data_IF_743412060853
#
_entry.id   IF_743412060853
#
_cell.length_a   1.000
_cell.length_b   1.000
_cell.length_c   1.000
_cell.angle_alpha   90.00
_cell.angle_beta   90.00
_cell.angle_gamma   90.00
#
_symmetry.space_group_name_H-M   'P 1'
#
loop_
_entity.id
_entity.type
_entity.pdbx_description
1 polymer ?
#
# COMPACT_ATOMS: atom_id res chain seq x y z
N UNK A 1 -27.48 -14.63 -7.95
CA UNK A 1 -27.79 -15.30 -8.73
C UNK A 1 -26.51 -15.55 -9.36
N UNK A 2 -25.52 -16.30 -8.64
CA UNK A 2 -24.93 -16.38 -9.72
C UNK A 2 -25.13 -17.51 -11.06
N UNK A 3 -24.66 -16.61 -12.05
CA UNK A 3 -25.09 -17.09 -13.52
C UNK A 3 -24.59 -18.87 -13.68
N UNK A 4 -23.86 -19.38 -12.93
CA UNK A 4 -23.30 -20.30 -12.81
C UNK A 4 -24.11 -21.84 -13.06
N UNK A 5 -23.84 -22.51 -14.21
CA UNK A 5 -24.44 -23.65 -14.59
C UNK A 5 -23.89 -24.76 -14.48
N UNK A 6 -23.39 -25.82 -13.17
CA UNK A 6 -22.84 -26.89 -13.51
C UNK A 6 -23.45 -28.33 -13.85
N UNK A 7 -22.99 -29.03 -14.33
CA UNK A 7 -23.88 -30.25 -15.05
C UNK A 7 -22.58 -31.55 -14.80
N UNK A 8 -23.18 -32.74 -14.40
CA UNK A 8 -22.13 -34.09 -14.63
C UNK A 8 -22.09 -34.58 -16.18
N UNK A 9 -21.56 -34.94 -16.69
CA UNK A 9 -21.05 -35.13 -18.12
C UNK A 9 -20.27 -36.70 -18.05
N UNK A 10 -21.55 -37.59 -18.83
CA UNK A 10 -20.76 -38.95 -19.13
C UNK A 10 -21.22 -39.06 -20.62
N UNK A 11 -19.60 -39.13 -21.38
CA UNK A 11 -19.64 -39.20 -23.24
C UNK A 11 -20.58 -38.07 -23.47
N UNK A 12 -21.63 -38.13 -24.12
CA UNK A 12 -22.71 -37.23 -24.61
C UNK A 12 -23.75 -36.26 -23.88
N UNK A 13 -23.77 -37.25 -22.64
CA UNK A 13 -25.00 -37.16 -22.09
C UNK A 13 -24.83 -35.87 -20.80
N UNK A 14 -24.72 -35.09 -20.79
CA UNK A 14 -24.90 -33.59 -19.37
C UNK A 14 -25.90 -33.66 -18.85
N UNK A 15 -26.02 -33.55 -17.14
CA UNK A 15 -27.00 -33.81 -16.59
C UNK A 15 -27.00 -32.25 -15.46
N UNK A 16 -27.71 -31.69 -15.70
CA UNK A 16 -27.69 -30.38 -14.46
C UNK A 16 -27.59 -30.81 -12.97
N UNK A 17 -26.52 -30.05 -12.15
CA UNK A 17 -26.26 -29.97 -10.65
C UNK A 17 -27.68 -29.15 -10.13
N UNK A 18 -28.20 -29.83 -9.26
CA UNK A 18 -28.88 -29.06 -8.27
C UNK A 18 -28.35 -28.21 -7.23
N UNK A 19 -28.28 -26.48 -7.53
CA UNK A 19 -28.01 -25.98 -5.99
C UNK A 19 -28.19 -26.26 -4.78
N UNK A 20 -27.76 -26.07 -3.95
CA UNK A 20 -27.91 -26.07 -2.63
C UNK A 20 -27.09 -25.28 -1.63
N UNK A 21 -28.16 -25.15 -0.38
CA UNK A 21 -27.17 -24.27 0.21
C UNK A 21 -25.81 -25.58 0.68
N UNK A 22 -24.14 -24.74 1.47
CA UNK A 22 -23.59 -25.82 2.14
C UNK A 22 -24.39 -26.17 3.33
N UNK A 23 -25.39 -25.31 3.98
CA UNK A 23 -26.19 -26.12 5.21
C UNK A 23 -26.71 -27.43 4.91
N UNK A 24 -27.39 -27.62 3.32
CA UNK A 24 -28.22 -28.47 3.42
C UNK A 24 -27.27 -29.56 2.29
N UNK A 25 -25.70 -29.56 2.06
CA UNK A 25 -24.65 -30.55 1.85
C UNK A 25 -24.03 -31.01 3.76
N UNK A 26 -24.57 -30.59 4.72
CA UNK A 26 -24.42 -30.79 6.06
C UNK A 26 -22.08 -30.14 6.16
N UNK A 27 -22.16 -29.10 5.22
CA UNK A 27 -21.13 -28.72 5.47
C UNK A 27 -21.40 -27.40 6.33
N UNK A 28 -20.04 -27.16 7.38
CA UNK A 28 -19.99 -25.98 8.38
C UNK A 28 -18.99 -25.38 7.90
N UNK A 29 -19.57 -24.19 8.56
CA UNK A 29 -18.27 -22.80 8.43
C UNK A 29 -16.88 -23.19 8.78
N UNK A 30 -17.18 -23.85 9.95
CA UNK A 30 -15.49 -24.20 10.69
C UNK A 30 -14.92 -25.36 10.58
N UNK A 31 -16.12 -26.60 10.33
CA UNK A 31 -15.46 -27.96 10.83
C UNK A 31 -15.07 -28.07 9.00
N UNK A 32 -15.72 -27.24 8.48
CA UNK A 32 -15.16 -27.71 6.62
C UNK A 32 -14.55 -26.21 5.40
N UNK A 33 -15.51 -25.10 5.69
CA UNK A 33 -14.80 -23.66 5.03
C UNK A 33 -13.61 -23.47 5.68
N UNK A 34 -13.09 -23.13 6.86
CA UNK A 34 -12.26 -22.96 7.75
C UNK A 34 -11.14 -23.90 7.06
N UNK A 35 -11.19 -24.89 6.71
CA UNK A 35 -10.44 -26.21 6.37
C UNK A 35 -9.90 -26.02 5.53
N UNK A 36 -11.12 -25.87 4.17
CA UNK A 36 -10.89 -25.73 2.93
C UNK A 36 -9.64 -24.45 2.76
N UNK A 37 -10.21 -23.40 3.07
CA UNK A 37 -9.14 -22.43 3.06
C UNK A 37 -7.85 -22.11 3.86
N UNK A 38 -7.71 -23.04 4.84
CA UNK A 38 -6.50 -23.76 5.27
C UNK A 38 -5.75 -24.62 3.84
N UNK A 39 -6.56 -25.32 3.27
CA UNK A 39 -5.41 -26.44 2.41
C UNK A 39 -5.37 -25.66 1.08
N UNK A 40 -6.08 -25.00 0.77
CA UNK A 40 -6.88 -24.45 -0.58
C UNK A 40 -6.65 -22.28 -0.71
N UNK A 41 -5.16 -21.87 -0.04
CA UNK A 41 -5.65 -20.40 0.19
C UNK A 41 -5.93 -19.39 -0.84
N UNK A 42 -5.70 -20.20 -1.99
CA UNK A 42 -6.22 -19.81 -3.45
C UNK A 42 -7.47 -19.13 -3.34
N UNK A 43 -8.84 -19.44 -2.56
CA UNK A 43 -9.95 -19.00 -2.32
C UNK A 43 -10.05 -17.48 -1.81
N UNK A 44 -8.70 -17.32 -0.90
CA UNK A 44 -8.82 -15.64 -0.94
C UNK A 44 -8.57 -15.15 -1.59
N UNK A 45 -7.28 -15.27 -3.07
CA UNK A 45 -6.77 -14.80 -3.75
C UNK A 45 -5.57 -15.36 -4.00
N UNK A 46 -4.44 -14.66 -4.95
CA UNK A 46 -3.72 -15.69 -5.44
C UNK A 46 -2.51 -15.61 -4.40
N UNK A 47 -1.91 -16.84 -4.06
CA UNK A 47 -0.68 -16.88 -3.25
C UNK A 47 -0.14 -16.54 -2.23
N UNK A 48 -1.61 -16.72 -1.43
CA UNK A 48 -1.79 -15.93 0.11
C UNK A 48 -1.42 -17.46 1.01
N UNK A 49 -0.39 -16.88 2.20
CA UNK A 49 0.14 -17.66 2.97
C UNK A 49 -0.79 -17.14 4.50
N UNK A 50 -1.34 -18.32 4.68
CA UNK A 50 -2.14 -18.22 6.07
C UNK A 50 -1.02 -18.57 7.04
N UNK A 51 -1.63 -17.28 8.01
CA UNK A 51 -0.57 -17.48 9.28
C UNK A 51 -1.24 -17.65 10.22
N UNK A 52 -2.95 -17.26 10.61
CA UNK A 52 -3.59 -17.94 11.79
C UNK A 52 -4.94 -17.77 11.43
N UNK A 53 -5.54 -18.61 12.05
CA UNK A 53 -7.03 -18.60 12.06
C UNK A 53 -7.59 -18.66 13.53
N UNK A 54 -8.55 -18.12 13.45
CA UNK A 54 -9.37 -17.78 14.85
C UNK A 54 -8.73 -17.08 16.05
N UNK A 55 -8.32 -16.29 15.81
CA UNK A 55 -7.13 -15.23 16.73
C UNK A 55 -7.89 -14.45 17.21
N UNK A 56 -7.91 -14.62 18.96
CA UNK A 56 -8.71 -13.91 19.77
C UNK A 56 -7.72 -13.20 20.89
N UNK A 57 -6.14 -13.48 20.91
CA UNK A 57 -5.64 -12.37 21.53
C UNK A 57 -5.40 -10.97 21.63
N UNK A 58 -6.36 -10.67 22.17
CA UNK A 58 -6.26 -9.06 22.09
C UNK A 58 -6.63 -8.75 23.46
N UNK A 59 -5.45 -8.07 23.88
CA UNK A 59 -5.36 -7.09 25.10
C UNK A 59 -5.69 -5.43 24.77
N UNK A 60 -6.61 -5.40 25.49
CA UNK A 60 -7.01 -3.68 25.50
C UNK A 60 -6.05 -3.59 26.57
N UNK A 61 -5.84 -2.11 26.62
CA UNK A 61 -4.21 -1.19 27.04
C UNK A 61 -5.18 -0.98 28.73
N UNK A 62 -6.28 -1.64 28.90
CA UNK A 62 -6.98 -1.70 30.23
C UNK A 62 -6.85 -3.23 30.43
N UNK A 63 -5.81 -4.03 30.60
CA UNK A 63 -6.17 -5.61 30.68
C UNK A 63 -6.92 -6.46 30.75
N UNK A 64 -8.41 -5.94 29.78
CA UNK A 64 -9.63 -6.79 29.35
C UNK A 64 -9.28 -7.64 28.11
N UNK A 65 -9.57 -8.74 27.97
CA UNK A 65 -9.61 -9.94 26.84
C UNK A 65 -10.92 -8.63 26.43
N UNK A 66 -10.32 -8.90 24.58
CA UNK A 66 -11.47 -8.57 24.16
C UNK A 66 -11.63 -9.66 23.40
N UNK A 67 -13.07 -10.10 23.12
CA UNK A 67 -13.43 -11.44 23.34
C UNK A 67 -13.89 -11.56 21.39
N UNK A 68 -13.18 -10.53 20.81
CA UNK A 68 -13.38 -10.40 19.12
C UNK A 68 -12.52 -11.24 18.71
N UNK A 69 -12.59 -12.19 17.85
CA UNK A 69 -12.00 -12.76 17.16
C UNK A 69 -12.19 -13.01 15.38
N UNK A 70 -11.04 -12.59 14.12
CA UNK A 70 -11.46 -12.77 13.52
C UNK A 70 -10.71 -14.31 12.73
N UNK A 71 -11.95 -14.85 11.78
CA UNK A 71 -11.82 -16.38 11.56
C UNK A 71 -10.50 -16.40 10.72
N UNK A 72 -9.67 -15.23 9.46
CA UNK A 72 -8.33 -15.49 8.88
C UNK A 72 -7.74 -14.89 8.91
N UNK A 73 -6.36 -14.80 8.85
CA UNK A 73 -5.09 -13.95 8.50
C UNK A 73 -4.03 -14.87 8.43
N UNK A 74 -4.07 -14.17 7.05
CA UNK A 74 -3.15 -14.35 6.40
C UNK A 74 -1.91 -12.68 5.58
N UNK A 75 -1.10 -13.49 4.80
CA UNK A 75 -0.40 -12.56 3.80
C UNK A 75 0.55 -13.27 2.27
N UNK A 76 -0.31 -11.70 1.27
CA UNK A 76 0.05 -11.76 0.22
C UNK A 76 1.36 -11.55 -0.14
N UNK A 77 1.76 -11.84 -1.69
CA UNK A 77 3.69 -12.03 -1.84
C UNK A 77 4.23 -10.79 -2.01
N UNK A 78 3.42 -9.94 -1.70
CA UNK A 78 3.56 -8.31 -1.69
C UNK A 78 3.74 -7.96 -0.38
N UNK A 79 4.15 -8.97 1.13
CA UNK A 79 3.78 -8.42 2.18
C UNK A 79 2.39 -7.71 2.56
N UNK A 80 1.41 -7.56 2.01
CA UNK A 80 0.42 -7.38 2.61
C UNK A 80 -0.51 -8.20 3.46
N UNK A 81 -1.11 -7.53 4.81
CA UNK A 81 -2.06 -8.36 5.65
C UNK A 81 -3.12 -9.11 5.08
N UNK A 82 -3.73 -10.02 4.70
CA UNK A 82 -5.29 -10.65 4.19
C UNK A 82 -5.83 -10.72 5.53
N UNK A 83 -6.79 -10.15 5.68
CA UNK A 83 -8.00 -10.66 6.37
C UNK A 83 -8.89 -11.38 5.58
N UNK A 84 -9.63 -12.38 6.29
CA UNK A 84 -11.14 -13.02 5.74
C UNK A 84 -12.15 -13.03 6.77
N UNK A 85 -13.18 -12.57 6.31
CA UNK A 85 -14.18 -13.16 6.88
C UNK A 85 -14.79 -14.30 6.62
N UNK A 86 -15.28 -15.42 6.90
CA UNK A 86 -15.86 -16.05 6.34
C UNK A 86 -17.30 -16.71 6.93
N UNK A 87 -18.21 -16.59 5.91
CA UNK A 87 -20.04 -17.17 6.32
C UNK A 87 -20.52 -18.26 5.46
N UNK A 88 -20.72 -18.92 5.89
CA UNK A 88 -21.15 -20.29 5.18
C UNK A 88 -22.45 -19.69 4.45
N UNK A 89 -23.07 -19.29 4.97
CA UNK A 89 -24.35 -19.24 4.19
C UNK A 89 -24.42 -17.73 4.10
N UNK A 90 -26.11 -17.03 3.63
CA UNK A 90 -25.68 -15.59 3.21
C UNK A 90 -25.24 -14.73 4.68
N UNK A 91 -24.24 -13.82 4.32
CA UNK A 91 -23.56 -12.78 5.16
C UNK A 91 -24.66 -11.72 5.76
N UNK A 92 -24.53 -11.77 7.22
CA UNK A 92 -25.14 -10.67 7.79
C UNK A 92 -24.48 -9.03 7.21
N UNK A 93 -26.13 -8.11 7.21
CA UNK A 93 -25.53 -7.24 6.96
C UNK A 93 -24.90 -6.08 6.78
N UNK A 94 -24.03 -6.16 8.08
CA UNK A 94 -22.92 -5.25 8.59
C UNK A 94 -21.66 -6.24 8.90
N UNK A 95 -21.05 -7.49 7.78
CA UNK A 95 -20.68 -8.60 8.07
C UNK A 95 -18.96 -7.24 7.52
N UNK A 96 -18.83 -6.43 6.46
CA UNK A 96 -18.44 -5.66 6.09
C UNK A 96 -17.71 -4.68 7.32
N UNK A 97 -18.44 -4.01 8.93
CA UNK A 97 -17.60 -3.86 9.48
C UNK A 97 -17.34 -4.50 10.66
N UNK A 98 -17.22 -5.76 10.83
CA UNK A 98 -16.35 -6.91 11.33
C UNK A 98 -15.19 -6.95 11.00
N UNK A 99 -15.04 -6.88 9.30
CA UNK A 99 -14.08 -6.83 8.84
C UNK A 99 -12.94 -5.89 8.80
N UNK A 100 -14.04 -4.84 9.04
CA UNK A 100 -13.20 -3.22 9.30
C UNK A 100 -12.68 -3.06 10.68
N UNK A 101 -13.26 -3.31 11.38
CA UNK A 101 -12.84 -3.84 12.89
C UNK A 101 -11.58 -4.92 13.05
N UNK A 102 -11.42 -5.89 11.97
CA UNK A 102 -10.33 -6.62 12.61
C UNK A 102 -9.28 -6.44 11.59
N UNK A 103 -9.25 -5.69 10.46
CA UNK A 103 -8.00 -4.83 9.46
C UNK A 103 -7.52 -3.88 10.36
N UNK A 104 -8.53 -3.10 10.91
CA UNK A 104 -7.91 -1.56 12.28
C UNK A 104 -7.04 -2.62 13.39
N UNK A 105 -7.01 -3.65 13.67
CA UNK A 105 -6.53 -4.54 14.81
C UNK A 105 -5.48 -5.12 14.38
N UNK A 106 -5.27 -5.78 13.16
CA UNK A 106 -4.23 -6.53 12.30
C UNK A 106 -3.27 -5.48 11.97
N UNK A 107 -3.84 -4.58 11.55
CA UNK A 107 -3.22 -3.28 10.90
C UNK A 107 -2.10 -2.54 11.80
N UNK A 108 -1.48 -2.86 13.17
CA UNK A 108 -0.65 -2.38 14.30
C UNK A 108 0.26 -3.96 14.53
N UNK A 109 -0.14 -5.22 13.88
CA UNK A 109 0.82 -6.25 13.96
C UNK A 109 2.50 -5.80 13.12
N UNK A 110 3.35 -5.74 14.13
CA UNK A 110 5.29 -6.02 13.61
C UNK A 110 5.26 -7.29 13.21
N UNK A 111 6.23 -7.35 12.39
CA UNK A 111 7.05 -8.25 12.08
C UNK A 111 6.75 -9.52 12.54
N UNK A 112 7.42 -9.33 13.82
CA UNK A 112 7.95 -9.88 14.69
C UNK A 112 6.40 -10.87 15.61
N UNK A 113 5.50 -9.64 15.70
CA UNK A 113 3.95 -10.68 16.19
C UNK A 113 4.12 -11.37 14.98
N UNK A 114 4.04 -11.03 13.85
CA UNK A 114 3.37 -12.18 12.29
C UNK A 114 4.31 -13.46 12.81
N UNK A 115 5.39 -13.68 13.00
CA UNK A 115 6.34 -15.08 13.12
C UNK A 115 5.89 -15.53 14.69
N UNK A 116 5.49 -14.82 15.74
CA UNK A 116 5.05 -15.36 16.74
C UNK A 116 3.65 -15.93 16.50
N UNK A 117 2.65 -15.34 15.99
CA UNK A 117 1.40 -15.91 15.15
C UNK A 117 1.30 -17.13 14.34
N UNK A 118 2.55 -17.21 13.48
CA UNK A 118 2.90 -17.95 12.22
C UNK A 118 3.24 -19.39 12.83
N UNK A 119 4.02 -19.49 14.05
CA UNK A 119 4.86 -20.27 14.51
C UNK A 119 3.73 -20.97 15.68
N UNK A 120 3.09 -20.23 16.81
CA UNK A 120 1.98 -21.16 17.22
C UNK A 120 0.72 -21.69 16.44
N UNK A 121 0.28 -21.29 15.37
CA UNK A 121 -0.57 -21.75 14.38
C UNK A 121 0.09 -23.10 13.98
N UNK A 122 1.46 -23.31 13.52
CA UNK A 122 2.08 -24.37 12.95
C UNK A 122 2.28 -25.49 14.26
N UNK A 123 2.61 -24.93 15.36
CA UNK A 123 2.37 -25.54 16.24
C UNK A 123 1.06 -26.46 16.36
N UNK A 124 -0.11 -25.90 16.47
CA UNK A 124 -1.37 -26.04 16.64
C UNK A 124 -1.56 -27.32 15.36
N UNK A 125 -1.28 -27.41 14.58
CA UNK A 125 -1.14 -28.46 13.36
C UNK A 125 0.37 -29.24 13.13
N UNK A 126 0.12 -29.78 14.38
CA UNK A 126 1.49 -30.74 14.63
C UNK A 126 2.56 -30.34 14.53
N UNK A 127 3.24 -29.66 14.10
CA UNK A 127 4.50 -29.16 14.55
C UNK A 127 4.77 -28.52 16.11
N UNK A 128 6.55 -28.51 16.40
CA UNK A 128 6.91 -27.50 17.15
C UNK A 128 6.50 -25.99 16.53
N UNK A 129 6.35 -25.47 17.75
CA UNK A 129 6.47 -23.74 17.64
C UNK A 129 8.32 -23.59 17.44
N UNK A 130 8.24 -22.89 16.21
CA UNK A 130 9.57 -22.45 16.02
C UNK A 130 9.59 -21.67 15.31
N UNK A 131 9.71 -20.24 15.74
CA UNK A 131 9.77 -19.27 15.34
C UNK A 131 10.95 -18.78 13.75
N UNK A 132 11.99 -19.52 13.79
CA UNK A 132 12.91 -19.67 12.87
C UNK A 132 12.31 -20.00 11.21
N UNK A 133 11.93 -21.18 11.54
CA UNK A 133 10.78 -21.85 10.40
C UNK A 133 9.57 -20.87 10.25
N UNK A 134 8.99 -19.74 11.18
CA UNK A 134 8.20 -19.12 10.88
C UNK A 134 8.18 -17.94 10.30
N UNK A 135 9.62 -17.13 10.58
CA UNK A 135 10.89 -16.46 9.72
C UNK A 135 11.16 -16.68 8.79
N UNK A 136 11.59 -17.70 8.38
CA UNK A 136 11.92 -17.80 6.82
C UNK A 136 10.56 -18.42 5.92
N UNK A 137 9.28 -18.99 6.55
CA UNK A 137 7.90 -19.34 5.79
C UNK A 137 7.82 -17.69 5.31
N UNK A 138 7.63 -16.87 6.04
CA UNK A 138 7.33 -15.27 5.41
C UNK A 138 8.20 -14.70 4.64
N UNK A 139 9.81 -15.12 5.23
CA UNK A 139 10.50 -14.49 4.07
C UNK A 139 10.29 -14.89 3.00
N UNK A 140 10.59 -16.61 3.03
CA UNK A 140 10.54 -17.43 1.66
C UNK A 140 9.17 -16.69 0.85
N UNK A 141 8.16 -16.46 1.23
CA UNK A 141 6.62 -15.97 0.92
C UNK A 141 6.61 -14.10 0.57
N UNK A 142 7.13 -13.91 1.11
CA UNK A 142 6.75 -11.94 0.90
C UNK A 142 7.95 -11.21 1.14
N UNK A 143 9.19 -12.00 1.25
CA UNK A 143 10.60 -11.13 1.74
C UNK A 143 10.37 -10.59 3.13
N UNK A 144 11.34 -8.95 2.82
CA UNK A 144 11.43 -8.61 4.27
C UNK A 144 9.70 -7.72 4.24
N UNK A 145 9.56 -7.33 5.46
CA UNK A 145 8.07 -6.90 5.57
C UNK A 145 8.24 -5.77 5.95
N UNK A 146 7.62 -4.74 5.34
CA UNK A 146 7.70 -3.18 5.19
C UNK A 146 6.57 -3.18 6.14
N UNK A 147 6.62 -2.20 7.58
CA UNK A 147 5.74 -2.05 8.35
C UNK A 147 4.59 -1.04 8.09
N UNK A 148 4.95 -0.39 6.69
CA UNK A 148 3.84 0.61 5.98
C UNK A 148 2.62 -0.43 5.58
N UNK A 149 3.50 -1.51 4.77
CA UNK A 149 2.49 -2.20 4.04
C UNK A 149 1.35 -3.37 4.76
N UNK A 150 2.15 -3.36 6.60
CA UNK A 150 1.09 -3.87 7.45
C UNK A 150 -0.12 -3.44 7.67
N UNK A 151 0.18 -1.76 7.52
CA UNK A 151 -0.83 -0.91 8.23
C UNK A 151 -1.99 -0.94 7.03
N UNK A 152 -2.03 -1.17 5.45
CA UNK A 152 -2.85 -1.63 5.16
C UNK A 152 -3.26 -2.66 4.56
N UNK A 153 -3.93 -3.84 5.36
CA UNK A 153 -4.39 -5.06 5.21
C UNK A 153 -5.48 -5.09 3.92
N UNK A 154 -5.81 -5.87 2.88
CA UNK A 154 -6.56 -6.06 2.14
C UNK A 154 -7.65 -6.82 2.61
N UNK A 155 -9.24 -6.71 2.72
CA UNK A 155 -10.23 -7.36 3.53
C UNK A 155 -10.61 -8.16 2.24
N UNK A 156 -10.99 -9.99 2.72
CA UNK A 156 -12.05 -10.76 1.78
C UNK A 156 -12.82 -10.99 2.48
N UNK A 157 -14.17 -11.19 2.16
CA UNK A 157 -15.28 -11.67 1.97
C UNK A 157 -15.35 -12.72 1.44
N UNK A 158 -15.85 -13.67 2.26
CA UNK A 158 -16.19 -15.52 1.45
C UNK A 158 -17.50 -15.25 2.17
N UNK A 159 -18.52 -15.68 1.44
CA UNK A 159 -20.01 -16.04 1.90
C UNK A 159 -21.08 -16.61 0.55
N UNK A 160 -21.65 -17.52 1.04
CA UNK A 160 -22.93 -17.74 -0.08
C UNK A 160 -24.16 -17.05 -0.91
N UNK A 161 -23.91 -15.74 0.41
CA UNK A 161 -24.64 -14.76 -0.40
C UNK A 161 -24.05 -13.25 0.29
N UNK A 162 -24.54 -12.32 -0.53
CA UNK A 162 -24.37 -11.10 -0.17
C UNK A 162 -25.81 -10.55 -0.12
N UNK A 163 -25.93 -9.42 0.94
CA UNK A 163 -27.05 -8.15 0.92
C UNK A 163 -26.42 -7.30 -0.46
N UNK A 164 -27.60 -6.41 -1.20
CA UNK A 164 -27.01 -5.69 -2.07
C UNK A 164 -26.46 -4.57 -0.76
N UNK A 165 -26.91 -4.36 -0.09
CA UNK A 165 -26.46 -2.78 0.69
C UNK A 165 -24.69 -3.54 1.35
N UNK A 166 -24.25 -4.66 1.62
CA UNK A 166 -23.10 -4.81 1.56
C UNK A 166 -22.42 -4.75 0.15
N UNK A 167 -22.58 -5.04 -0.40
CA UNK A 167 -22.40 -4.44 -2.33
C UNK A 167 -21.95 -3.32 -2.03
N UNK A 168 -22.85 -2.59 -1.40
CA UNK A 168 -22.88 -1.05 -1.65
C UNK A 168 -21.68 -0.41 -1.33
N UNK A 169 -21.75 -0.70 0.12
CA UNK A 169 -20.70 -0.26 0.95
C UNK A 169 -19.16 -1.02 0.54
N UNK A 170 -19.30 -1.84 0.28
CA UNK A 170 -18.08 -2.48 -0.41
C UNK A 170 -17.43 -1.55 -1.25
N UNK A 171 -18.18 -1.62 -2.42
CA UNK A 171 -18.47 -0.50 -3.71
C UNK A 171 -17.41 0.99 -3.34
N UNK A 172 -18.22 1.50 -2.19
CA UNK A 172 -17.82 3.01 -1.52
C UNK A 172 -16.72 2.77 -0.78
N UNK A 173 -16.37 2.00 0.01
CA UNK A 173 -14.73 1.37 0.43
C UNK A 173 -13.64 1.41 -0.42
N UNK A 174 -14.12 0.79 -1.51
CA UNK A 174 -12.99 0.43 -2.89
C UNK A 174 -12.59 1.76 -3.03
N UNK A 175 -13.29 2.28 -3.87
CA UNK A 175 -13.17 4.08 -3.73
C UNK A 175 -12.61 4.83 -2.81
N UNK A 176 -12.69 4.73 -1.69
CA UNK A 176 -11.83 5.48 -0.55
C UNK A 176 -10.16 4.64 -0.19
N UNK A 177 -10.01 3.45 -1.16
CA UNK A 177 -8.73 3.25 -1.07
C UNK A 177 -8.76 1.86 -0.12
N UNK A 178 -9.53 1.26 0.37
CA UNK A 178 -9.62 0.29 1.19
C UNK A 178 -9.87 -1.19 0.59
N UNK A 179 -9.24 -1.97 -0.06
CA UNK A 179 -9.15 -3.14 -0.21
C UNK A 179 -10.24 -4.11 -0.16
N UNK A 180 -10.90 -4.15 -0.38
CA UNK A 180 -11.99 -5.25 -0.15
C UNK A 180 -12.58 -6.00 -1.68
N UNK A 181 -12.63 -7.30 -0.95
CA UNK A 181 -13.39 -8.38 -2.07
C UNK A 181 -13.98 -8.99 -1.47
N UNK A 182 -14.91 -9.37 -2.62
CA UNK A 182 -16.36 -10.46 -1.94
C UNK A 182 -16.41 -11.58 -2.89
N UNK A 183 -16.29 -12.99 -2.32
CA UNK A 183 -16.50 -13.96 -2.81
C UNK A 183 -17.66 -14.89 -2.34
N UNK A 184 -18.23 -15.65 -3.22
CA UNK A 184 -19.57 -16.64 -3.00
C UNK A 184 -18.67 -18.21 -3.46
N UNK A 185 -19.33 -18.36 -2.53
CA UNK A 185 -19.11 -19.84 -2.27
C UNK A 185 -20.70 -20.83 -2.46
N UNK A 186 -20.88 -21.50 -3.11
CA UNK A 186 -22.11 -22.17 -3.66
C UNK A 186 -22.05 -23.96 -3.66
N UNK A 187 -22.07 -24.52 -3.42
CA UNK A 187 -22.88 -26.39 -3.52
C UNK A 187 -23.73 -26.35 -4.10
N UNK A 188 -23.34 -27.42 -5.00
CA UNK A 188 -24.08 -28.37 -5.90
C UNK A 188 -23.75 -29.64 -6.03
N UNK A 189 -25.46 -30.43 -6.03
CA UNK A 189 -25.44 -31.50 -5.75
C UNK A 189 -25.43 -32.05 -7.42
N UNK A 190 -24.48 -33.42 -7.68
CA UNK A 190 -24.27 -34.18 -8.88
C UNK A 190 -25.01 -35.32 -9.11
N UNK A 191 -24.90 -36.36 -10.58
CA UNK A 191 -25.88 -37.10 -10.80
C UNK A 191 -25.26 -37.89 -9.89
N UNK A 192 -24.39 -38.74 -8.77
CA UNK A 192 -23.59 -39.91 -7.93
C UNK A 192 -23.93 -39.07 -6.80
N UNK A 193 -24.77 -38.30 -6.18
CA UNK A 193 -24.92 -37.48 -4.88
C UNK A 193 -23.51 -36.76 -4.35
N UNK A 194 -22.71 -36.96 -4.48
CA UNK A 194 -21.51 -36.12 -4.55
C UNK A 194 -21.73 -34.47 -4.23
N UNK A 195 -20.78 -33.78 -3.70
CA UNK A 195 -21.19 -32.66 -3.28
C UNK A 195 -20.05 -31.76 -4.31
N UNK A 196 -20.39 -30.66 -4.99
CA UNK A 196 -19.36 -29.55 -5.02
C UNK A 196 -19.53 -28.61 -4.97
N UNK A 197 -18.35 -27.58 -4.76
CA UNK A 197 -18.38 -26.64 -4.22
C UNK A 197 -17.20 -26.02 -5.32
N UNK A 198 -18.10 -24.66 -5.81
CA UNK A 198 -17.48 -23.54 -6.42
C UNK A 198 -17.07 -22.14 -5.27
N UNK A 199 -16.31 -21.63 -5.95
CA UNK A 199 -15.65 -20.06 -4.99
C UNK A 199 -15.34 -19.05 -6.39
N UNK A 200 -16.26 -18.41 -6.40
CA UNK A 200 -16.35 -16.98 -7.65
C UNK A 200 -16.08 -15.88 -7.11
N UNK A 201 -15.44 -14.80 -7.70
CA UNK A 201 -15.10 -13.37 -7.34
C UNK A 201 -16.61 -12.95 -7.74
N UNK A 202 -17.52 -12.48 -6.43
CA UNK A 202 -18.45 -11.09 -7.26
C UNK A 202 -17.96 -9.74 -7.27
N UNK A 203 -17.08 -9.38 -6.72
CA UNK A 203 -16.86 -7.87 -6.18
C UNK A 203 -15.08 -8.13 -6.00
N UNK A 204 -14.58 -7.08 -6.60
CA UNK A 204 -14.61 -6.56 -7.95
C UNK A 204 -14.61 -7.29 -8.88
N UNK A 205 -15.29 -6.79 -10.01
CA UNK A 205 -15.78 -7.06 -11.10
C UNK A 205 -13.95 -6.82 -11.90
N UNK A 206 -13.79 -7.90 -12.34
CA UNK A 206 -12.58 -7.89 -13.38
C UNK A 206 -13.04 -7.02 -14.24
N UNK A 207 -11.47 -5.81 -14.51
CA UNK A 207 -11.95 -5.07 -15.81
C UNK A 207 -12.13 -5.60 -17.00
N UNK A 208 -12.82 -5.39 -17.85
CA UNK A 208 -13.28 -5.98 -19.02
C UNK A 208 -11.81 -5.43 -20.17
N UNK A 209 -10.76 -4.80 -20.27
CA UNK A 209 -10.09 -4.80 -20.26
C UNK A 209 -9.04 -6.31 -19.99
N UNK A 210 -8.91 -6.86 -18.72
CA UNK A 210 -8.27 -7.80 -18.32
C UNK A 210 -8.76 -9.01 -19.08
N UNK A 211 -9.97 -8.76 -19.41
CA UNK A 211 -10.59 -10.55 -20.13
C UNK A 211 -10.80 -10.20 -21.84
N UNK A 212 -9.84 -9.34 -22.15
CA UNK A 212 -9.85 -8.93 -23.20
C UNK A 212 -8.12 -9.41 -24.16
N UNK A 213 -8.83 -10.52 -25.21
CA UNK A 213 -7.35 -11.13 -25.51
C UNK A 213 -6.77 -9.99 -26.96
N UNK A 214 -5.75 -9.11 -27.42
CA UNK A 214 -6.39 -8.70 -28.10
C UNK A 214 -4.43 -8.82 -29.12
N UNK A 215 -4.31 -9.58 -29.86
CA UNK A 215 -3.18 -9.64 -31.13
C UNK A 215 -2.65 -8.30 -31.19
N UNK A 216 -2.91 -7.49 -31.09
CA UNK A 216 -2.12 -6.12 -31.76
C UNK A 216 -1.51 -5.26 -29.87
N UNK A 217 -1.69 -5.63 -29.20
CA UNK A 217 -1.64 -5.32 -27.81
C UNK A 217 -0.61 -5.74 -26.92
N UNK A 218 0.44 -6.59 -27.48
CA UNK A 218 1.33 -7.41 -27.36
C UNK A 218 2.53 -6.19 -26.94
N UNK A 219 2.50 -5.24 -27.82
CA UNK A 219 3.41 -4.11 -27.22
C UNK A 219 2.72 -2.77 -26.47
N UNK A 220 1.29 -2.83 -26.20
CA UNK A 220 0.25 -1.50 -25.94
C UNK A 220 -0.20 -1.99 -24.98
N UNK A 221 -0.36 -3.50 -24.14
CA UNK A 221 -0.81 -3.29 -23.10
C UNK A 221 0.28 -3.42 -22.18
N UNK A 222 1.41 -4.10 -22.87
CA UNK A 222 2.72 -3.89 -22.02
C UNK A 222 3.16 -2.66 -21.51
N UNK A 223 2.15 -1.39 -22.02
CA UNK A 223 2.63 0.03 -21.93
C UNK A 223 1.22 0.72 -20.65
N UNK A 224 0.00 -0.19 -20.86
CA UNK A 224 -0.30 -0.06 -19.66
C UNK A 224 -1.23 -0.47 -18.85
N UNK A 225 -0.85 -2.07 -18.56
CA UNK A 225 -0.79 -2.61 -17.40
C UNK A 225 0.15 -2.37 -16.47
N UNK A 226 1.43 -1.35 -16.78
CA UNK A 226 2.25 -0.89 -15.61
C UNK A 226 1.59 -0.27 -14.82
N UNK A 227 0.52 0.41 -14.72
CA UNK A 227 -0.12 1.69 -13.61
C UNK A 227 -0.50 0.76 -12.26
N UNK A 228 -0.79 -0.78 -12.04
CA UNK A 228 -0.82 -1.08 -10.98
C UNK A 228 -0.47 -2.10 -10.51
N UNK A 229 1.29 -2.62 -11.02
CA UNK A 229 1.71 -3.49 -10.08
C UNK A 229 2.37 -2.46 -9.38
N UNK A 230 2.56 -2.81 -7.91
CA UNK A 230 3.23 -2.29 -6.97
C UNK A 230 4.84 -1.92 -6.94
N UNK A 231 5.20 -0.57 -7.14
CA UNK A 231 6.30 -0.58 -7.79
C UNK A 231 7.50 -1.68 -6.70
N UNK A 232 8.38 -2.51 -7.46
CA UNK A 232 9.26 -3.42 -6.05
C UNK A 232 9.89 -2.19 -5.58
N UNK A 233 10.60 -3.14 -4.44
CA UNK A 233 11.63 -1.96 -3.30
C UNK A 233 12.53 -1.41 -4.27
N UNK A 234 13.05 -0.63 -3.80
CA UNK A 234 14.09 0.26 -4.29
C UNK A 234 15.48 -0.15 -5.23
N UNK A 235 15.64 -1.44 -4.49
CA UNK A 235 16.82 -2.21 -5.04
C UNK A 235 16.34 -3.03 -5.97
N UNK A 236 15.25 -3.32 -6.24
CA UNK A 236 14.82 -4.20 -7.50
C UNK A 236 14.77 -3.49 -8.56
N UNK A 237 14.29 -2.07 -8.15
CA UNK A 237 14.07 -1.37 -9.52
C UNK A 237 15.37 -0.88 -10.37
N UNK A 238 16.29 -0.35 -9.09
CA UNK A 238 17.33 -0.33 -9.60
C UNK A 238 18.27 -1.25 -10.36
N UNK A 239 18.40 -2.41 -9.86
CA UNK A 239 19.03 -3.76 -10.52
C UNK A 239 18.24 -3.87 -11.76
N UNK A 240 16.92 -4.01 -11.96
CA UNK A 240 16.40 -4.11 -12.93
C UNK A 240 16.21 -2.78 -14.23
N UNK A 241 16.96 -1.80 -13.72
CA UNK A 241 17.20 -0.73 -14.96
C UNK A 241 18.66 -1.12 -15.15
N UNK A 242 19.36 -1.28 -15.01
CA UNK A 242 20.82 -1.73 -14.65
C UNK A 242 21.69 -0.17 -15.03
N UNK A 243 20.99 1.05 -14.20
CA UNK A 243 21.45 2.04 -14.45
C UNK A 243 22.75 2.44 -13.63
N UNK A 244 23.21 1.66 -12.46
CA UNK A 244 24.15 2.06 -11.84
C UNK A 244 25.22 0.69 -11.75
N UNK A 245 26.50 0.71 -12.68
CA UNK A 245 27.49 -0.52 -12.80
C UNK A 245 27.84 -0.88 -11.80
N UNK A 246 28.34 -2.36 -11.66
CA UNK A 246 28.73 -2.79 -11.09
C UNK A 246 30.16 -2.11 -10.39
N UNK A 247 30.48 -1.92 -9.67
CA UNK A 247 31.77 -1.32 -9.20
C UNK A 247 31.24 -0.31 -9.04
N UNK A 248 30.28 0.68 -8.82
CA UNK A 248 29.98 1.96 -8.38
C UNK A 248 30.16 1.99 -6.93
N UNK A 249 31.45 3.13 -6.49
CA UNK A 249 31.08 3.14 -4.80
C UNK A 249 30.04 4.45 -4.87
N UNK A 250 29.62 3.98 -3.26
CA UNK A 250 28.41 4.70 -2.54
C UNK A 250 29.23 5.17 -1.23
N UNK A 251 28.94 6.37 -1.10
CA UNK A 251 28.77 6.87 0.26
C UNK A 251 27.48 7.22 1.28
N UNK A 252 27.66 6.37 2.36
CA UNK A 252 26.93 7.06 3.30
C UNK A 252 26.29 8.33 4.03
N UNK A 253 25.62 9.07 3.69
CA UNK A 253 24.78 10.00 4.20
C UNK A 253 23.54 10.20 5.54
N UNK A 254 23.94 10.40 6.96
CA UNK A 254 22.94 9.83 7.89
C UNK A 254 21.77 11.12 7.35
N UNK A 255 20.56 10.15 7.27
CA UNK A 255 19.23 10.96 6.73
C UNK A 255 18.70 12.12 8.05
N UNK A 256 17.59 12.90 7.65
CA UNK A 256 16.76 13.56 8.79
C UNK A 256 15.81 12.23 9.75
N UNK A 257 15.79 10.82 9.44
CA UNK A 257 15.22 9.96 9.74
C UNK A 257 15.71 9.72 10.76
N UNK A 258 16.87 10.14 11.46
CA UNK A 258 17.32 10.12 13.21
C UNK A 258 17.67 11.42 13.85
N UNK A 259 17.54 11.53 14.48
CA UNK A 259 17.63 12.90 15.22
C UNK A 259 19.04 13.46 15.03
N UNK A 260 19.60 15.21 15.66
CA UNK A 260 20.44 15.31 15.27
C UNK A 260 21.85 15.06 15.67
N UNK A 261 21.50 14.44 17.01
CA UNK A 261 22.41 13.59 18.03
C UNK A 261 22.99 12.72 17.37
N UNK A 262 21.70 11.84 16.73
CA UNK A 262 22.44 10.31 16.18
C UNK A 262 23.61 10.33 14.79
N UNK A 263 22.98 11.67 14.24
CA UNK A 263 23.26 11.76 13.07
C UNK A 263 25.18 12.04 13.33
N UNK A 264 25.66 13.13 14.50
CA UNK A 264 26.60 13.25 14.52
C UNK A 264 27.08 12.09 15.18
N UNK A 265 26.94 10.97 16.23
CA UNK A 265 27.38 10.14 16.28
C UNK A 265 27.73 9.18 15.46
N UNK A 266 26.80 8.93 14.49
CA UNK A 266 27.17 8.00 13.20
C UNK A 266 28.30 8.63 12.37
N UNK A 267 28.36 9.96 12.65
CA UNK A 267 29.65 10.66 11.53
C UNK A 267 30.73 10.50 12.27
N UNK A 268 31.20 10.38 13.58
CA UNK A 268 31.43 10.81 14.25
C UNK A 268 32.31 8.89 14.26
N UNK A 269 31.54 8.06 14.34
CA UNK A 269 31.82 6.81 14.00
C UNK A 269 32.77 6.24 12.87
N UNK A 270 31.85 7.05 12.01
CA UNK A 270 32.65 6.91 10.53
C UNK A 270 33.75 7.08 10.30
N UNK A 271 33.86 8.34 10.97
CA UNK A 271 34.68 9.43 10.95
C UNK A 271 36.25 8.64 11.49
N UNK A 272 35.97 7.47 12.76
CA UNK A 272 37.15 6.14 13.07
C UNK A 272 37.34 5.32 11.89
N UNK A 273 36.58 4.93 10.96
CA UNK A 273 37.00 4.43 9.97
C UNK A 273 36.13 4.84 8.93
N UNK A 274 36.63 5.33 7.86
CA UNK A 274 36.06 5.49 6.64
C UNK A 274 35.50 4.51 5.78
N UNK A 275 36.18 3.59 6.23
CA UNK A 275 35.47 2.04 5.04
C UNK A 275 33.96 1.45 5.98
N UNK A 276 33.80 2.06 6.86
CA UNK A 276 32.45 2.53 7.49
C UNK A 276 31.27 3.14 6.65
N UNK A 277 31.68 4.27 6.20
CA UNK A 277 30.83 4.90 5.14
C UNK A 277 31.00 4.66 3.81
N UNK A 278 31.42 3.74 3.61
CA UNK A 278 31.73 3.19 2.23
C UNK A 278 31.38 1.56 1.87
N UNK A 279 30.43 2.23 0.82
CA UNK A 279 29.82 0.65 -0.50
C UNK A 279 30.31 0.60 -1.70
N UNK A 280 30.25 -0.60 -2.29
CA UNK A 280 30.15 -0.80 -3.27
C UNK A 280 28.43 -1.41 -4.23
N UNK A 281 28.54 -1.11 -5.08
CA UNK A 281 27.37 -1.74 -6.06
C UNK A 281 27.63 -2.76 -6.81
N UNK A 282 26.41 -3.69 -6.51
CA UNK A 282 26.17 -4.96 -7.49
C UNK A 282 25.09 -5.27 -7.63
N UNK A 283 24.86 -5.57 -8.91
CA UNK A 283 23.41 -5.65 -9.51
C UNK A 283 22.67 -7.23 -9.26
N UNK A 284 22.83 -6.96 -7.66
CA UNK A 284 21.91 -8.19 -6.92
C UNK A 284 20.78 -7.87 -6.02
N UNK A 285 19.10 -8.53 -6.32
CA UNK A 285 18.12 -7.95 -6.21
C UNK A 285 18.08 -8.53 -4.32
N UNK A 286 18.89 -9.46 -4.09
CA UNK A 286 18.98 -9.85 -2.38
C UNK A 286 19.89 -8.91 -1.27
N UNK A 287 21.29 -8.76 -2.29
CA UNK A 287 22.37 -8.26 -1.47
C UNK A 287 22.98 -7.39 -2.35
N UNK A 288 22.77 -5.63 -3.07
CA UNK A 288 23.06 -4.84 -3.58
C UNK A 288 24.44 -4.24 -3.15
N UNK A 289 24.70 -4.19 -2.30
CA UNK A 289 25.95 -3.06 -1.47
C UNK A 289 26.89 -4.46 -1.16
N UNK A 290 28.34 -4.19 -1.77
CA UNK A 290 29.16 -5.04 -0.85
C UNK A 290 29.56 -3.84 -0.10
N UNK A 291 29.97 -4.18 1.35
CA UNK A 291 29.93 -3.15 2.35
C UNK A 291 31.46 -2.73 2.84
N UNK A 292 32.72 -1.85 2.21
CA UNK A 292 33.68 -1.69 2.47
C UNK A 292 34.33 -2.22 4.11
N UNK A 293 33.91 -2.19 4.95
CA UNK A 293 34.34 -1.95 6.28
C UNK A 293 34.14 -3.75 6.39
N UNK A 294 33.13 -4.56 6.16
CA UNK A 294 33.19 -5.68 6.20
C UNK A 294 33.69 -6.69 4.80
N UNK A 295 33.65 -6.32 3.50
CA UNK A 295 33.81 -7.08 2.64
C UNK A 295 32.79 -7.86 1.99
N UNK A 296 31.67 -8.08 2.95
CA UNK A 296 30.00 -8.52 3.08
C UNK A 296 29.65 -8.03 2.04
N UNK A 297 28.34 -8.55 1.20
CA UNK A 297 27.26 -8.74 0.31
C UNK A 297 25.80 -8.52 1.12
N UNK A 298 25.79 -7.20 1.34
CA UNK A 298 24.17 -6.89 2.05
C UNK A 298 23.46 -5.87 1.42
N UNK A 299 22.19 -6.19 2.71
CA UNK A 299 21.26 -5.06 2.06
C UNK A 299 21.64 -3.96 2.81
N UNK A 300 21.07 -2.59 1.86
CA UNK A 300 21.43 -1.05 2.14
C UNK A 300 20.66 -1.24 3.85
N UNK A 301 19.66 -1.34 4.03
CA UNK A 301 19.13 -1.04 5.15
C UNK A 301 19.70 -2.33 6.27
N UNK A 302 20.10 -3.05 5.94
CA UNK A 302 20.88 -4.29 7.22
C UNK A 302 22.01 -3.59 7.72
N UNK A 303 22.94 -2.85 6.41
CA UNK A 303 24.12 -2.49 7.07
C UNK A 303 24.05 -0.70 7.73
N UNK A 304 22.69 -0.19 7.27
CA UNK A 304 22.59 0.77 8.22
C UNK A 304 21.79 0.35 9.36
N UNK A 305 21.18 -0.08 9.25
CA UNK A 305 20.50 -0.77 10.84
C UNK A 305 22.05 -1.52 11.93
N UNK A 306 22.94 -2.13 11.59
CA UNK A 306 23.99 -2.23 12.20
C UNK A 306 24.85 -1.11 12.81
N UNK A 307 25.18 0.04 11.92
CA UNK A 307 25.90 1.15 12.03
C UNK A 307 24.82 2.21 13.16
N UNK A 308 23.36 1.88 13.42
CA UNK A 308 22.52 2.80 14.02
C UNK A 308 22.87 1.43 16.04
N UNK A 309 22.67 0.75 15.76
CA UNK A 309 23.02 -0.81 16.80
C UNK A 309 24.76 0.04 16.96
N UNK A 310 25.28 0.36 16.19
CA UNK A 310 26.48 0.53 16.95
C UNK A 310 27.05 2.13 17.94
N UNK A 311 25.85 2.95 17.41
CA UNK A 311 26.00 4.03 18.15
C UNK A 311 24.68 4.21 19.37
N UNK A 312 23.83 3.23 19.54
CA UNK A 312 23.05 3.14 20.21
C UNK A 312 21.46 3.60 20.11
N UNK A 313 21.12 3.33 18.82
CA UNK A 313 19.87 3.36 18.20
C UNK A 313 19.31 2.40 17.54
N UNK A 314 18.28 2.26 17.95
CA UNK A 314 16.80 1.08 17.75
C UNK A 314 15.72 1.48 16.66
N UNK A 315 16.30 2.19 15.94
CA UNK A 315 15.09 3.29 14.97
C UNK A 315 15.64 2.46 13.91
N UNK A 316 14.10 2.26 13.19
CA UNK A 316 14.11 1.88 12.14
C UNK A 316 13.77 2.76 10.85
N UNK A 317 14.74 2.42 9.71
CA UNK A 317 14.99 3.76 8.45
C UNK A 317 15.13 2.99 7.44
N UNK A 318 15.02 4.15 6.36
CA UNK A 318 14.74 3.32 4.70
C UNK A 318 16.07 3.93 4.46
N UNK A 319 16.70 2.22 4.58
CA UNK A 319 18.56 1.76 4.16
C UNK A 319 18.67 2.85 2.59
N UNK A 320 18.10 2.23 1.67
CA UNK A 320 18.34 2.92 0.43
C UNK A 320 18.47 4.50 0.52
N UNK A 321 17.80 5.70 1.10
CA UNK A 321 17.66 7.01 1.55
C UNK A 321 19.31 7.28 1.80
N UNK A 322 19.88 6.52 2.73
CA UNK A 322 21.27 6.90 3.11
C UNK A 322 22.41 6.45 2.25
N UNK A 323 22.36 6.13 1.43
CA UNK A 323 23.56 5.73 0.34
C UNK A 323 23.66 6.86 -1.26
N UNK A 324 24.82 7.68 -0.94
CA UNK A 324 24.52 8.23 -2.45
C UNK A 324 25.52 7.95 -3.15
N UNK A 325 25.22 8.16 -4.52
CA UNK A 325 26.09 7.57 -5.67
C UNK A 325 26.70 8.90 -5.75
N UNK A 326 28.07 8.76 -6.92
CA UNK A 326 29.13 10.10 -7.06
C UNK A 326 28.49 11.07 -7.66
N UNK A 327 27.18 10.90 -8.56
CA UNK A 327 26.36 11.82 -9.02
C UNK A 327 25.69 12.85 -7.82
N UNK A 328 25.89 12.76 -6.67
CA UNK A 328 25.03 13.02 -5.66
C UNK A 328 23.55 12.87 -5.24
N UNK A 329 22.83 12.11 -6.27
CA UNK A 329 21.35 11.12 -6.20
C UNK A 329 21.69 10.34 -4.61
N UNK A 330 20.61 9.81 -4.10
CA UNK A 330 20.31 8.26 -3.24
C UNK A 330 20.09 7.64 -4.16
N UNK A 331 20.40 6.67 -3.55
CA UNK A 331 19.35 5.28 -4.23
C UNK A 331 18.24 5.35 -4.17
N UNK A 332 17.15 5.66 -3.88
CA UNK A 332 15.73 6.19 -3.76
C UNK A 332 15.45 7.39 -4.97
N UNK A 333 16.55 8.37 -4.85
CA UNK A 333 16.35 9.29 -6.01
C UNK A 333 16.71 8.49 -7.31
N UNK A 334 17.69 7.76 -7.55
CA UNK A 334 18.48 7.00 -8.35
C UNK A 334 17.13 6.09 -9.06
N UNK A 335 16.31 5.29 -7.82
CA UNK A 335 15.54 4.11 -8.08
C UNK A 335 14.15 4.95 -9.16
N UNK A 336 13.82 6.21 -8.35
CA UNK A 336 12.67 7.61 -9.19
C UNK A 336 13.39 7.80 -10.52
N UNK A 337 14.35 8.07 -10.72
CA UNK A 337 15.03 8.12 -12.05
C UNK A 337 14.76 6.88 -13.35
N UNK A 338 15.60 5.95 -12.59
CA UNK A 338 15.64 4.64 -13.18
C UNK A 338 14.33 4.32 -13.60
N UNK A 339 13.71 4.27 -13.44
CA UNK A 339 11.79 4.50 -14.07
C UNK A 339 11.41 5.81 -15.22
N UNK A 340 12.26 6.52 -15.27
CA UNK A 340 11.93 7.82 -15.90
C UNK A 340 12.02 7.13 -17.79
N UNK A 341 11.91 6.36 -18.37
CA UNK A 341 11.34 5.73 -19.65
C UNK A 341 9.51 5.91 -19.17
N UNK A 342 8.89 6.71 -19.07
CA UNK A 342 7.57 6.95 -19.06
C UNK A 342 6.69 6.77 -17.26
N UNK A 343 6.73 7.47 -16.20
CA UNK A 343 5.65 7.48 -15.16
C UNK A 343 5.50 8.57 -14.36
N UNK A 344 6.78 9.30 -14.22
CA UNK A 344 6.76 10.62 -13.26
C UNK A 344 5.43 11.37 -13.31
N UNK A 345 4.61 11.73 -12.10
CA UNK A 345 3.67 12.35 -12.67
C UNK A 345 4.22 14.20 -13.02
N UNK A 346 3.80 14.52 -13.99
CA UNK A 346 4.69 15.67 -14.69
C UNK A 346 3.77 17.14 -13.60
N UNK A 347 4.81 16.96 -12.28
CA UNK A 347 4.88 18.36 -11.72
C UNK A 347 4.72 19.44 -12.78
N UNK A 348 5.48 19.73 -13.96
CA UNK A 348 5.42 20.87 -14.59
C UNK A 348 4.15 21.83 -14.77
N UNK A 349 3.13 21.11 -15.21
CA UNK A 349 1.91 22.14 -14.72
C UNK A 349 1.05 22.78 -13.93
N UNK A 350 1.80 22.12 -12.48
CA UNK A 350 1.66 22.42 -11.11
C UNK A 350 2.24 23.76 -10.76
N UNK A 351 3.67 23.45 -10.68
CA UNK A 351 4.85 24.14 -10.53
C UNK A 351 4.54 25.70 -11.05
N UNK A 352 4.17 25.73 -13.12
CA UNK A 352 3.79 26.74 -13.64
C UNK A 352 2.86 27.41 -13.01
N UNK A 353 1.76 27.38 -12.65
CA UNK A 353 0.30 27.60 -12.57
C UNK A 353 0.79 28.26 -10.81
N UNK A 354 1.50 27.57 -9.91
CA UNK A 354 1.68 28.11 -8.42
C UNK A 354 2.59 29.36 -8.89
N UNK A 355 3.52 29.33 -9.88
CA UNK A 355 4.10 30.49 -10.31
C UNK A 355 3.28 31.69 -10.66
N UNK A 356 2.73 31.48 -11.47
CA UNK A 356 1.42 32.17 -11.80
C UNK A 356 -0.08 32.84 -11.48
N UNK A 357 0.04 32.36 -10.14
CA UNK A 357 -1.17 32.67 -9.38
C UNK A 357 -1.14 33.99 -8.64
N UNK A 358 -2.11 34.94 -9.02
CA UNK A 358 -1.82 36.28 -8.91
C UNK A 358 -2.24 37.20 -7.44
N UNK A 359 -1.27 37.42 -6.70
CA UNK A 359 -1.49 38.22 -5.35
C UNK A 359 -3.22 38.88 -5.50
N UNK A 360 -3.63 38.62 -4.32
CA UNK A 360 -5.20 38.86 -4.18
C UNK A 360 -6.51 37.86 -4.63
N UNK A 361 -5.74 37.00 -4.78
CA UNK A 361 -6.65 35.62 -5.56
C UNK A 361 -6.05 34.30 -4.85
N UNK A 362 -6.91 33.09 -4.53
CA UNK A 362 -6.78 31.89 -4.01
C UNK A 362 -7.56 31.10 -4.55
N UNK A 363 -7.20 29.57 -4.75
CA UNK A 363 -7.81 28.55 -4.77
C UNK A 363 -7.63 27.17 -4.19
N UNK A 364 -7.97 26.60 -4.34
CA UNK A 364 -8.19 25.09 -3.90
C UNK A 364 -7.50 24.01 -4.11
N UNK A 365 -6.66 22.82 -3.23
CA UNK A 365 -5.97 21.65 -3.64
C UNK A 365 -7.31 20.98 -4.51
N UNK A 366 -8.43 21.10 -4.69
CA UNK A 366 -9.20 20.53 -5.49
C UNK A 366 -9.22 21.08 -7.23
N UNK A 367 -9.25 22.67 -6.91
CA UNK A 367 -9.03 23.05 -8.48
C UNK A 367 -7.77 23.02 -9.24
N UNK A 368 -6.54 22.76 -8.51
CA UNK A 368 -5.31 22.68 -8.83
C UNK A 368 -5.38 20.81 -9.71
N UNK A 369 -6.04 19.54 -8.86
CA UNK A 369 -5.95 18.66 -8.71
C UNK A 369 -6.40 18.01 -10.47
N UNK A 370 -8.19 19.10 -10.25
CA UNK A 370 -8.63 19.10 -11.63
C UNK A 370 -7.94 19.64 -13.06
N UNK A 371 -7.24 20.27 -12.42
CA UNK A 371 -6.60 20.80 -13.45
C UNK A 371 -4.97 20.03 -14.05
N UNK A 372 -4.14 19.50 -12.97
CA UNK A 372 -2.97 18.55 -12.99
C UNK A 372 -3.92 17.61 -13.61
N UNK A 373 -4.57 16.72 -13.04
CA UNK A 373 -5.03 15.38 -13.44
C UNK A 373 -4.73 14.57 -12.77
N UNK A 374 -4.86 14.52 -11.29
CA UNK A 374 -4.78 14.41 -10.13
C UNK A 374 -5.73 14.14 -9.18
N UNK A 375 -5.14 13.95 -7.85
CA UNK A 375 -6.19 14.23 -6.40
C UNK A 375 -5.72 15.61 -5.70
N UNK A 376 -6.38 15.69 -4.44
CA UNK A 376 -6.21 16.97 -4.02
C UNK A 376 -5.23 16.66 -2.86
N UNK A 377 -4.90 15.07 -2.30
CA UNK A 377 -3.99 15.14 -1.40
C UNK A 377 -2.40 14.98 -2.26
N UNK A 378 -2.20 14.24 -2.82
CA UNK A 378 -0.94 14.19 -3.50
C UNK A 378 -0.51 15.67 -4.05
N UNK A 379 -1.22 16.61 -4.34
CA UNK A 379 -0.66 18.08 -4.82
C UNK A 379 -0.33 18.75 -3.03
N UNK A 380 -1.23 17.94 -1.84
CA UNK A 380 -0.92 18.74 -0.73
C UNK A 380 0.23 18.06 -0.09
N UNK A 381 0.43 16.94 -0.32
CA UNK A 381 1.69 16.41 -0.02
C UNK A 381 2.91 16.95 -0.68
N UNK A 382 2.71 17.24 -2.20
CA UNK A 382 3.83 17.50 -2.75
C UNK A 382 4.26 19.01 -2.65
N UNK A 383 3.07 19.91 -2.72
CA UNK A 383 3.17 21.34 -2.49
C UNK A 383 3.99 21.52 -0.48
N UNK A 384 4.05 20.64 0.64
CA UNK A 384 4.74 20.44 1.65
C UNK A 384 5.99 20.16 1.43
N UNK A 385 6.71 19.36 0.89
CA UNK A 385 7.83 18.88 0.13
C UNK A 385 8.47 19.95 -0.66
N UNK A 386 8.35 20.87 -1.20
CA UNK A 386 8.46 21.39 -2.94
C UNK A 386 9.44 22.66 -2.12
N UNK A 387 10.09 22.98 -2.20
CA UNK A 387 11.20 24.38 -2.01
C UNK A 387 10.67 25.00 -3.21
N UNK A 388 10.82 24.84 -3.98
CA UNK A 388 10.82 25.40 -5.40
C UNK A 388 9.00 25.64 -5.84
N UNK A 389 7.77 25.86 -4.69
CA UNK A 389 6.99 25.88 -4.96
C UNK A 389 6.02 27.37 -4.34
N UNK A 390 6.07 28.09 -5.13
CA UNK A 390 5.70 29.62 -4.62
C UNK A 390 4.50 29.50 -5.01
N UNK A 391 3.58 30.64 -3.83
CA UNK A 391 3.04 31.42 -3.31
C UNK A 391 1.52 30.02 -2.77
N UNK A 392 2.91 29.07 -2.71
CA UNK A 392 1.41 27.79 -1.73
C UNK A 392 0.62 28.45 -0.64
N UNK A 393 0.75 29.49 0.56
CA UNK A 393 -0.20 29.95 1.09
C UNK A 393 -1.52 30.36 0.61
N UNK A 394 -1.21 30.72 -1.17
CA UNK A 394 -3.22 30.75 -1.76
C UNK A 394 -3.66 29.74 -1.71
N UNK A 395 -3.37 28.34 -1.79
CA UNK A 395 -3.79 27.02 -1.99
C UNK A 395 -4.68 27.05 -0.37
N UNK A 396 -6.32 26.54 -0.67
CA UNK A 396 -6.90 26.82 0.53
C UNK A 396 -8.16 25.44 0.35
N UNK A 397 -8.29 24.73 1.80
CA UNK A 397 -9.00 23.48 1.45
C UNK A 397 -10.50 23.91 1.23
N UNK A 398 -11.24 22.93 0.75
CA UNK A 398 -12.10 22.97 0.07
C UNK A 398 -13.54 24.50 0.97
N UNK A 399 -14.12 24.86 0.29
CA UNK A 399 -14.98 25.85 1.27
C UNK A 399 -14.13 27.28 1.53
N UNK A 400 -12.86 27.58 0.83
CA UNK A 400 -12.21 28.66 1.25
C UNK A 400 -11.28 29.01 2.50
N UNK A 401 -11.39 27.54 3.56
CA UNK A 401 -10.05 27.62 4.77
C UNK A 401 -9.13 27.34 4.80
N UNK A 402 -8.65 27.79 5.60
CA UNK A 402 -6.83 27.40 5.88
C UNK A 402 -7.23 26.13 6.22
N UNK A 403 -5.97 25.03 5.57
CA UNK A 403 -5.83 24.06 6.39
C UNK A 403 -5.32 23.91 7.75
N UNK A 404 -5.49 22.84 8.69
CA UNK A 404 -4.71 22.62 9.74
C UNK A 404 -3.34 22.23 9.34
N UNK A 405 -2.18 22.63 9.93
CA UNK A 405 -0.84 21.77 9.52
C UNK A 405 -0.49 22.08 8.34
N UNK A 406 -0.53 23.75 7.79
CA UNK A 406 -0.30 23.91 6.58
C UNK A 406 1.64 24.27 7.28
N UNK A 407 2.77 24.33 6.46
CA UNK A 407 4.11 24.44 6.60
C UNK A 407 4.34 25.32 5.64
N UNK A 408 5.27 26.29 6.07
CA UNK A 408 6.01 27.06 5.01
C UNK A 408 7.16 26.35 4.67
N UNK A 409 7.50 26.48 3.31
CA UNK A 409 8.90 26.54 3.08
C UNK A 409 10.40 27.25 3.29
N UNK A 410 9.61 28.27 4.19
CA UNK A 410 10.57 28.73 4.87
C UNK A 410 10.17 28.91 6.01
N UNK A 411 10.65 28.20 6.98
CA UNK A 411 11.05 27.68 8.77
C UNK A 411 10.55 29.01 9.63
N UNK A 412 11.61 30.45 8.99
CA UNK A 412 11.10 31.29 9.68
C UNK A 412 9.92 32.07 9.67
N UNK A 413 9.09 31.74 8.63
CA UNK A 413 7.93 32.49 8.53
C UNK A 413 6.87 32.32 9.57
N UNK A 414 6.19 32.94 10.17
CA UNK A 414 5.08 32.45 11.16
C UNK A 414 3.84 32.44 11.20
N UNK A 415 3.88 33.38 9.65
CA UNK A 415 2.42 34.22 9.49
C UNK A 415 1.47 32.74 9.10
N UNK A 416 0.24 32.85 9.49
CA UNK A 416 -0.79 31.82 8.85
C UNK A 416 -1.74 32.70 7.30
N UNK A 417 -2.18 31.10 6.79
CA UNK A 417 -1.92 31.20 5.63
C UNK A 417 -3.30 32.79 5.32
N UNK A 418 -3.93 32.75 6.40
CA UNK A 418 -4.96 34.15 6.74
C UNK A 418 -4.27 35.01 6.53
N UNK A 419 -3.39 34.95 7.86
CA UNK A 419 -2.55 36.38 7.69
C UNK A 419 -2.01 37.41 6.38
N UNK A 420 -1.71 36.29 5.39
CA UNK A 420 -0.99 36.72 4.07
C UNK A 420 -1.91 37.08 3.20
N UNK A 421 -2.58 36.24 3.06
CA UNK A 421 -4.19 36.23 1.98
C UNK A 421 -4.68 37.93 2.78
N UNK A 422 -5.17 38.19 3.61
CA UNK A 422 -5.35 39.40 4.33
C UNK A 422 -4.15 40.68 3.76
N UNK A 423 -3.05 40.68 3.77
CA UNK A 423 -2.28 40.98 3.48
C UNK A 423 -1.89 41.35 2.17
N UNK A 424 -3.01 40.71 1.44
CA UNK A 424 -2.94 40.63 0.08
C UNK A 424 -4.25 41.05 -0.65
N UNK A 425 -5.04 41.15 0.29
CA UNK A 425 -6.31 42.12 -0.20
C UNK A 425 -7.49 40.93 0.13
N UNK A 426 -6.98 39.65 0.28
CA UNK A 426 -8.53 38.94 0.41
C UNK A 426 -9.23 38.90 1.37
N UNK A 427 -10.73 39.08 1.49
CA UNK A 427 -11.65 39.29 2.55
C UNK A 427 -12.16 37.80 3.41
N UNK A 428 -11.51 37.63 4.47
CA UNK A 428 -12.38 36.18 5.09
C UNK A 428 -13.39 36.57 5.80
N UNK A 429 -14.84 35.65 5.72
CA UNK A 429 -16.22 35.82 6.70
C UNK A 429 -15.80 34.36 7.32
N UNK A 430 -16.08 34.64 8.52
CA UNK A 430 -16.05 33.26 9.22
C UNK A 430 -14.72 32.25 9.10
N UNK A 431 -14.01 32.57 8.98
CA UNK A 431 -12.52 31.92 8.58
C UNK A 431 -12.61 31.40 7.52
N UNK A 432 -13.22 31.61 6.33
CA UNK A 432 -13.41 31.26 5.03
C UNK A 432 -13.16 32.57 4.17
N UNK A 433 -12.50 32.32 3.22
CA UNK A 433 -12.14 33.50 2.10
C UNK A 433 -13.05 33.66 1.16
N UNK A 434 -13.12 34.96 0.70
CA UNK A 434 -14.24 35.60 0.08
C UNK A 434 -14.19 34.64 -1.47
N UNK A 435 -15.14 34.13 -1.88
CA UNK A 435 -15.56 33.07 -2.82
C UNK A 435 -15.36 34.06 -4.54
N UNK A 436 -15.45 35.12 -4.44
CA UNK A 436 -15.03 36.32 -5.31
C UNK A 436 -13.87 36.56 -5.71
N UNK A 437 -13.11 35.97 -4.41
CA UNK A 437 -11.44 36.20 -5.38
C UNK A 437 -11.27 34.50 -5.67
N UNK A 438 -11.70 33.73 -5.51
CA UNK A 438 -11.22 31.95 -5.99
C UNK A 438 -10.90 32.46 -7.46
N UNK A 439 -10.18 31.32 -7.48
CA UNK A 439 -9.73 30.74 -9.07
C UNK A 439 -9.84 29.70 -9.28
N UNK A 440 -11.49 29.25 -9.95
CA UNK A 440 -11.31 27.88 -10.80
C UNK A 440 -10.81 27.18 -11.88
N UNK A 441 -10.56 26.31 -11.52
CA UNK A 441 -9.91 25.15 -12.34
C UNK A 441 -9.90 25.56 -13.83
N UNK A 442 -11.14 26.36 -14.32
CA UNK A 442 -10.81 27.00 -15.90
C UNK A 442 -10.03 27.92 -16.14
N UNK A 443 -10.29 29.23 -15.18
CA UNK A 443 -9.46 30.14 -14.67
C UNK A 443 -7.32 29.64 -14.45
N UNK A 444 -7.92 29.17 -13.78
CA UNK A 444 -6.52 28.56 -13.42
C UNK A 444 -5.82 27.92 -14.80
N UNK A 445 -6.38 27.38 -15.76
CA UNK A 445 -5.69 27.14 -17.25
C UNK A 445 -5.64 28.11 -18.00
N UNK A 446 -6.19 29.44 -18.05
CA UNK A 446 -5.72 30.51 -18.92
C UNK A 446 -4.82 31.18 -18.14
N UNK A 447 -3.75 30.58 -16.94
CA UNK A 447 -2.74 31.20 -16.22
C UNK A 447 -1.51 30.58 -16.94
N UNK A 448 -1.86 29.29 -17.41
CA UNK A 448 -0.61 28.60 -17.90
C UNK A 448 -0.35 28.93 -19.74
N UNK A 449 0.96 29.04 -19.61
CA UNK A 449 1.53 29.79 -21.14
C UNK A 449 1.35 28.42 -22.54
N UNK A 450 0.67 28.55 -22.91
CA UNK A 450 -0.04 28.18 -24.32
C UNK A 450 -1.46 28.02 -24.32
N UNK A 451 -2.19 28.55 -23.65
CA UNK A 451 -3.65 28.99 -23.86
C UNK A 451 -4.05 29.87 -24.90
N UNK A 452 -4.61 29.30 -25.80
CA UNK A 452 -4.60 30.46 -27.03
C UNK A 452 -5.68 31.18 -26.83
N UNK A 453 -6.01 32.36 -27.03
CA UNK A 453 -7.38 33.15 -26.92
C UNK A 453 -8.51 33.17 -26.94
#
# INVERSE_FOLDING_TARGET
MSGERVYTVEGSVATPADEISLADAGLKERDDLQEWVIAHPEILGPDVLILTFEFDRWQASSGSRQLDRFDVLGLDPDGRLVIAELKRDKAPDTVEMQAIKYAALVSRFTPDDLVEIHAAFMARNGGAPDLDIALQRIQDHAGELDPEMLQEPRIVLVAGSFPPIVTSTVHWLKRMGIDVTLQTVNAYRVFDGKTVVTVSQLYPLPELEDLLVSPRRAQEAERRTTTRKREGSTVVRLVASEEIPDGTELTLQPTTEVGAETREAILEWIGEDPARGRATWRNDRATPLVWEATGEAARPTAIVRQMLEAVGSERSVRGPSWWVLPDGRTLTEAAGVAGSASGTFDWTPLHEVMGSLPRGRWTTYGDLADLVGTAAQPIGNHIRQCDVCPNAPRVLGQGGRPRPGFAWSDPSDTRTQQEVLEGEGVQFANGAADPESRLSSAELASLLPGAEA
#
